data_IF_777379745000
#
_entry.id   IF_777379745000
#
_cell.length_a   1.000
_cell.length_b   1.000
_cell.length_c   1.000
_cell.angle_alpha   90.00
_cell.angle_beta   90.00
_cell.angle_gamma   90.00
#
_symmetry.space_group_name_H-M   'P 1'
#
loop_
_entity.id
_entity.type
_entity.pdbx_description
1 polymer ?
#
# COMPACT_ATOMS: atom_id res chain seq x y z
N UNK A 1 -10.64 19.87 -4.07
CA UNK A 1 -11.58 19.01 -4.91
C UNK A 1 -13.16 18.54 -4.99
N UNK A 2 -13.86 18.53 -5.50
CA UNK A 2 -15.44 18.37 -5.31
C UNK A 2 -15.23 16.81 -5.02
N UNK A 3 -15.98 16.60 -4.00
CA UNK A 3 -16.82 14.96 -3.53
C UNK A 3 -17.98 15.07 -3.59
N UNK A 4 -18.38 13.60 -4.15
CA UNK A 4 -19.35 13.07 -4.64
C UNK A 4 -19.53 11.84 -4.76
N UNK A 5 -20.71 10.79 -4.60
CA UNK A 5 -20.54 9.66 -4.69
C UNK A 5 -20.01 9.32 -6.13
N UNK A 6 -19.23 8.18 -5.76
CA UNK A 6 -18.61 7.21 -7.27
C UNK A 6 -19.90 6.88 -8.38
N UNK A 7 -21.33 6.88 -8.09
CA UNK A 7 -22.69 6.48 -8.92
C UNK A 7 -22.36 8.11 -10.08
N UNK A 8 -22.07 9.11 -9.38
CA UNK A 8 -22.29 10.10 -10.40
C UNK A 8 -21.04 10.76 -10.59
N UNK A 9 -19.76 10.06 -10.83
CA UNK A 9 -18.54 10.38 -11.62
C UNK A 9 -18.06 9.87 -12.67
N UNK A 10 -17.89 10.16 -13.78
CA UNK A 10 -17.49 9.85 -14.87
C UNK A 10 -16.70 8.60 -15.11
N UNK A 11 -16.65 7.28 -15.58
CA UNK A 11 -16.15 6.57 -16.19
C UNK A 11 -14.97 7.46 -16.37
N UNK A 12 -13.39 6.47 -16.28
CA UNK A 12 -12.12 7.12 -16.79
C UNK A 12 -12.01 8.34 -15.71
N UNK A 13 -12.69 9.12 -14.92
CA UNK A 13 -11.70 9.84 -13.65
C UNK A 13 -10.89 9.71 -12.95
N UNK A 14 -9.85 10.28 -12.63
CA UNK A 14 -9.19 10.09 -11.50
C UNK A 14 -9.74 10.66 -10.18
N UNK A 15 -9.95 10.04 -9.38
CA UNK A 15 -10.15 10.28 -7.92
C UNK A 15 -8.92 10.14 -7.12
N UNK A 16 -9.68 10.40 -5.62
CA UNK A 16 -8.62 10.12 -4.53
C UNK A 16 -9.41 10.50 -3.46
N UNK A 17 -9.30 10.27 -2.14
CA UNK A 17 -9.97 9.91 -1.11
C UNK A 17 -10.80 9.28 -0.84
N UNK A 18 -10.79 7.98 -1.11
CA UNK A 18 -11.73 6.94 -1.79
C UNK A 18 -12.60 5.97 -0.65
N UNK A 19 -13.88 6.09 -0.30
CA UNK A 19 -14.21 5.55 1.09
C UNK A 19 -14.36 3.92 0.43
N UNK A 20 -14.09 3.24 1.47
CA UNK A 20 -14.10 1.23 1.59
C UNK A 20 -15.60 1.10 1.74
N UNK A 21 -16.24 1.61 2.11
CA UNK A 21 -18.27 1.63 2.75
C UNK A 21 -18.56 2.62 2.81
N UNK A 22 -19.82 2.55 2.50
CA UNK A 22 -20.52 3.97 2.43
C UNK A 22 -20.73 4.61 4.27
N UNK A 23 -20.46 5.63 3.83
CA UNK A 23 -20.11 6.39 5.34
C UNK A 23 -18.97 5.99 6.72
N UNK A 24 -18.21 5.52 6.10
CA UNK A 24 -17.10 5.02 6.74
C UNK A 24 -15.43 5.97 7.02
N UNK A 25 -15.64 7.03 5.77
CA UNK A 25 -14.81 7.92 4.94
C UNK A 25 -14.08 7.83 4.69
N UNK A 26 -12.90 8.47 4.05
CA UNK A 26 -12.16 8.19 2.72
C UNK A 26 -10.93 7.27 3.43
N UNK A 27 -10.69 6.33 2.86
CA UNK A 27 -9.28 5.29 3.35
C UNK A 27 -8.58 4.89 2.10
N UNK A 28 -8.77 4.99 0.87
CA UNK A 28 -7.69 5.03 -0.17
C UNK A 28 -7.46 6.34 -1.16
N UNK A 29 -6.31 6.26 -1.09
CA UNK A 29 -5.53 7.10 -1.91
C UNK A 29 -5.61 8.45 -1.37
N UNK A 30 -4.62 8.82 -0.20
CA UNK A 30 -4.22 9.77 0.78
C UNK A 30 -2.84 9.91 0.27
N UNK A 31 -1.85 9.23 0.26
CA UNK A 31 -1.24 9.75 0.39
C UNK A 31 -0.63 10.76 -1.12
N UNK A 32 0.73 11.58 -0.72
CA UNK A 32 0.79 12.43 -1.88
C UNK A 32 1.21 12.17 -3.00
N UNK A 33 0.43 12.85 -4.52
CA UNK A 33 0.37 12.39 -5.48
C UNK A 33 0.28 11.33 -6.12
N UNK A 34 -1.25 10.39 -4.89
CA UNK A 34 -1.62 9.52 -4.87
C UNK A 34 -2.96 9.55 -5.83
N UNK A 35 -3.78 8.37 -6.50
CA UNK A 35 -4.49 8.55 -7.49
C UNK A 35 -5.51 7.50 -7.62
N UNK A 36 -6.78 7.10 -7.94
CA UNK A 36 -7.59 5.82 -8.45
C UNK A 36 -8.00 6.25 -9.56
N UNK A 37 -8.33 5.58 -10.24
CA UNK A 37 -8.79 5.50 -11.79
C UNK A 37 -10.44 4.52 -11.41
N UNK A 38 -11.37 5.10 -11.83
CA UNK A 38 -12.94 4.33 -11.85
C UNK A 38 -12.60 3.72 -13.73
N UNK A 39 -12.58 2.98 -13.64
CA UNK A 39 -12.58 1.61 -14.62
C UNK A 39 -14.17 1.61 -15.47
N UNK A 40 -14.68 1.44 -14.23
CA UNK A 40 -16.19 0.64 -14.72
C UNK A 40 -17.21 1.30 -13.78
N UNK A 41 -18.57 0.77 -14.23
CA UNK A 41 -19.75 0.52 -12.78
C UNK A 41 -20.25 -0.20 -13.98
N UNK A 42 -20.56 -1.18 -12.51
CA UNK A 42 -21.24 -2.21 -12.69
C UNK A 42 -22.20 -2.88 -11.44
N UNK A 43 -23.41 -3.06 -11.31
CA UNK A 43 -24.45 -3.76 -10.73
C UNK A 43 -24.33 -3.07 -9.02
N UNK A 44 -24.00 -1.37 -8.76
CA UNK A 44 -24.05 -1.20 -8.12
C UNK A 44 -22.77 -0.81 -6.92
N UNK A 45 -21.56 -1.28 -7.98
CA UNK A 45 -20.30 -1.41 -7.60
C UNK A 45 -19.57 -0.49 -8.81
N UNK A 46 -18.54 0.85 -8.23
CA UNK A 46 -17.62 0.76 -9.38
C UNK A 46 -16.03 0.42 -9.36
N UNK A 47 -15.71 -0.20 -10.67
CA UNK A 47 -14.22 -0.58 -10.37
C UNK A 47 -13.79 0.63 -10.40
N UNK A 48 -12.47 0.34 -9.63
CA UNK A 48 -11.25 0.95 -9.27
C UNK A 48 -9.97 0.52 -9.51
N UNK A 49 -9.25 1.31 -10.38
CA UNK A 49 -7.55 0.70 -10.57
C UNK A 49 -7.28 1.82 -9.26
N UNK A 50 -6.42 1.18 -8.39
CA UNK A 50 -5.76 1.11 -7.46
C UNK A 50 -4.19 2.05 -8.26
N UNK A 51 -3.34 2.69 -7.57
CA UNK A 51 -2.14 3.07 -7.68
C UNK A 51 -1.22 1.72 -7.66
N UNK A 52 -1.43 1.26 -6.77
CA UNK A 52 -1.03 -0.22 -6.37
C UNK A 52 -0.94 -1.11 -7.61
N UNK A 53 -1.78 -0.62 -8.83
CA UNK A 53 -2.39 -2.15 -9.94
C UNK A 53 -3.19 -3.23 -9.77
N UNK A 54 -3.81 -3.00 -8.64
CA UNK A 54 -4.93 -3.31 -8.12
C UNK A 54 -6.26 -3.32 -8.67
N UNK A 55 -7.09 -4.26 -9.57
CA UNK A 55 -8.46 -3.90 -9.51
C UNK A 55 -9.23 -3.97 -8.71
N UNK A 56 -10.15 -3.28 -7.92
CA UNK A 56 -11.38 -3.61 -6.76
C UNK A 56 -12.38 -2.75 -7.34
N UNK A 57 -13.69 -3.75 -6.45
CA UNK A 57 -14.54 -3.17 -6.49
C UNK A 57 -14.96 -2.71 -4.89
N UNK A 58 -15.91 -1.68 -5.15
CA UNK A 58 -16.26 -0.59 -3.91
C UNK A 58 -17.86 -0.34 -4.35
N UNK A 59 -18.26 -0.11 -3.50
CA UNK A 59 -19.93 0.26 -3.91
C UNK A 59 -20.33 1.51 -4.23
N UNK A 60 -20.72 1.92 -5.38
CA UNK A 60 -21.08 3.32 -6.21
C UNK A 60 -21.16 4.12 -5.03
N UNK A 61 -21.95 3.52 -4.32
CA UNK A 61 -22.77 5.05 -2.78
C UNK A 61 -21.68 5.82 -2.32
N UNK A 62 -20.23 4.86 -2.47
CA UNK A 62 -19.15 5.17 -2.06
C UNK A 62 -18.60 7.02 -2.19
N UNK A 63 -18.30 7.62 -1.15
CA UNK A 63 -17.66 8.80 -1.79
C UNK A 63 -16.93 9.32 -2.28
N UNK A 64 -15.90 9.74 -3.54
CA UNK A 64 -14.58 9.87 -3.55
C UNK A 64 -14.70 11.55 -4.21
N UNK A 65 -13.09 12.26 -4.35
CA UNK A 65 -12.83 13.23 -4.54
C UNK A 65 -12.50 13.03 -5.69
N UNK A 66 -12.69 14.16 -6.43
CA UNK A 66 -12.53 14.48 -8.15
C UNK A 66 -10.83 15.07 -7.91
N UNK A 67 -9.77 14.56 -8.60
CA UNK A 67 -8.55 14.66 -8.64
C UNK A 67 -7.39 13.89 -7.99
N UNK A 68 -6.12 14.30 -8.13
CA UNK A 68 -5.04 13.33 -7.60
C UNK A 68 -4.61 14.11 -6.35
N UNK A 69 -4.28 13.75 -5.22
CA UNK A 69 -3.86 13.86 -4.31
C UNK A 69 -3.13 14.93 -4.30
N UNK A 70 -2.52 16.43 -3.52
CA UNK A 70 -1.58 17.09 -4.03
C UNK A 70 -0.27 16.75 -3.72
N UNK A 71 0.76 17.35 -4.28
CA UNK A 71 2.31 16.94 -3.65
C UNK A 71 3.12 15.78 -4.21
N UNK A 72 3.12 15.54 -5.61
CA UNK A 72 3.54 14.59 -6.42
C UNK A 72 4.83 14.34 -5.76
N UNK A 73 5.68 15.64 -6.50
CA UNK A 73 7.30 15.82 -5.55
C UNK A 73 7.79 15.09 -4.45
N UNK A 74 6.77 15.08 -3.72
CA UNK A 74 7.18 14.33 -2.39
C UNK A 74 8.22 13.15 -2.33
N UNK A 75 7.67 12.16 -3.31
CA UNK A 75 8.78 11.22 -3.65
C UNK A 75 9.86 11.26 -3.84
N UNK A 76 10.58 12.45 -4.53
CA UNK A 76 12.12 13.03 -5.34
C UNK A 76 12.44 13.40 -3.91
N UNK A 77 12.08 14.28 -2.87
CA UNK A 77 12.65 14.39 -1.35
C UNK A 77 13.83 13.76 -1.09
N UNK A 78 15.34 14.33 -0.97
CA UNK A 78 16.22 13.44 -0.55
C UNK A 78 16.37 14.18 1.53
N UNK A 79 16.36 13.23 2.29
CA UNK A 79 16.56 13.01 3.46
C UNK A 79 17.79 14.18 3.73
N UNK A 80 19.11 13.66 3.18
CA UNK A 80 20.48 14.18 3.21
C UNK A 80 21.01 14.06 4.35
N UNK A 81 20.92 13.79 5.97
CA UNK A 81 21.44 13.87 6.76
C UNK A 81 20.29 12.45 7.84
N UNK A 82 20.77 11.85 8.73
CA UNK A 82 20.82 10.48 9.68
C UNK A 82 19.75 12.03 10.68
N UNK A 83 20.35 12.54 10.88
CA UNK A 83 19.16 13.67 11.78
C UNK A 83 18.07 14.34 11.50
N UNK A 84 17.89 14.35 10.55
CA UNK A 84 16.44 14.82 9.26
C UNK A 84 15.18 13.55 9.35
N UNK A 85 16.14 12.07 9.16
CA UNK A 85 15.04 11.15 9.90
C UNK A 85 14.52 11.05 10.90
N UNK A 86 15.72 11.48 12.15
CA UNK A 86 15.13 11.51 13.84
C UNK A 86 13.85 12.27 13.43
N UNK A 87 14.15 13.41 12.90
CA UNK A 87 12.69 14.82 12.91
C UNK A 87 11.24 14.26 12.88
N UNK A 88 11.73 13.22 11.84
CA UNK A 88 10.40 12.79 11.66
C UNK A 88 9.56 11.39 12.14
N UNK A 89 10.40 10.96 13.32
CA UNK A 89 10.24 10.02 14.57
C UNK A 89 10.48 8.56 14.49
N UNK A 90 11.72 8.73 13.13
CA UNK A 90 12.06 7.04 12.87
C UNK A 90 13.43 6.97 13.49
N UNK A 91 13.60 6.30 14.45
CA UNK A 91 14.63 5.88 15.24
C UNK A 91 15.75 4.43 13.90
N UNK A 92 16.98 4.73 14.23
CA UNK A 92 17.67 3.75 13.48
C UNK A 92 17.05 2.43 13.31
N UNK A 93 16.77 1.13 12.95
CA UNK A 93 17.01 -0.17 12.49
C UNK A 93 18.16 -0.99 12.29
N UNK A 94 18.50 -1.70 12.62
CA UNK A 94 19.37 -2.60 13.25
C UNK A 94 19.00 -3.60 12.24
N UNK A 95 20.27 -4.08 11.25
CA UNK A 95 20.31 -5.41 10.61
C UNK A 95 20.12 -6.88 11.52
N UNK A 96 19.40 -7.78 11.02
CA UNK A 96 19.47 -8.72 11.44
C UNK A 96 20.73 -9.79 11.09
N UNK A 97 21.36 -9.58 10.47
CA UNK A 97 23.03 -9.95 10.17
C UNK A 97 23.73 -9.67 11.12
N UNK A 98 23.95 -8.06 12.11
CA UNK A 98 24.70 -7.58 13.04
C UNK A 98 24.12 -8.03 14.14
N UNK A 99 23.33 -8.96 14.66
CA UNK A 99 22.77 -9.62 15.73
C UNK A 99 23.06 -10.60 15.86
N UNK A 100 22.90 -11.50 17.43
CA UNK A 100 22.91 -12.57 17.58
C UNK A 100 22.28 -13.79 17.40
N UNK A 101 22.12 -15.18 16.88
CA UNK A 101 21.30 -15.95 16.67
C UNK A 101 19.91 -15.67 18.08
N UNK A 102 20.39 -15.46 18.83
CA UNK A 102 19.19 -15.48 19.87
C UNK A 102 18.17 -14.24 19.64
N UNK A 103 18.57 -12.82 19.25
CA UNK A 103 17.93 -11.80 18.86
C UNK A 103 17.52 -12.01 17.53
N UNK A 104 17.96 -12.96 16.32
CA UNK A 104 17.52 -12.91 15.10
C UNK A 104 18.26 -14.29 14.00
N UNK A 105 17.20 -15.09 13.07
CA UNK A 105 17.43 -15.57 12.98
C UNK A 105 18.65 -15.47 11.55
N UNK A 106 19.25 -14.31 11.59
CA UNK A 106 20.39 -14.03 10.88
C UNK A 106 21.42 -13.82 11.85
N UNK A 107 21.71 -13.54 12.96
CA UNK A 107 22.35 -13.29 13.26
C UNK A 107 23.37 -14.80 13.95
N UNK A 108 24.88 -14.39 13.98
CA UNK A 108 25.75 -14.96 14.34
C UNK A 108 26.54 -15.46 13.24
N UNK A 109 27.44 -16.31 12.95
CA UNK A 109 28.54 -16.78 12.65
C UNK A 109 29.75 -15.97 12.35
N UNK A 110 30.85 -16.24 11.56
CA UNK A 110 31.98 -15.55 12.26
C UNK A 110 32.10 -15.11 10.75
N UNK A 111 32.48 -13.58 11.03
CA UNK A 111 32.57 -12.71 10.60
C UNK A 111 31.08 -12.41 9.58
N UNK A 112 31.15 -11.59 8.58
CA UNK A 112 29.68 -10.97 7.91
C UNK A 112 29.32 -12.36 6.87
N UNK A 113 28.41 -13.00 7.57
CA UNK A 113 27.59 -13.96 7.12
C UNK A 113 26.27 -13.80 6.46
N UNK A 114 25.68 -13.99 5.23
CA UNK A 114 24.54 -13.79 5.50
C UNK A 114 23.47 -14.96 6.43
N UNK A 115 24.30 -15.33 7.24
CA UNK A 115 23.21 -16.98 8.00
C UNK A 115 22.85 -17.92 7.30
N UNK A 116 22.71 -18.05 6.01
CA UNK A 116 22.88 -19.35 4.92
C UNK A 116 21.37 -19.69 4.68
N UNK A 117 20.75 -18.56 5.25
CA UNK A 117 19.26 -19.11 4.81
C UNK A 117 18.27 -18.20 4.17
N UNK A 118 17.23 -19.07 4.26
CA UNK A 118 15.96 -17.77 3.01
C UNK A 118 15.65 -16.43 3.86
N UNK A 119 15.41 -15.01 3.69
CA UNK A 119 15.52 -14.17 4.01
C UNK A 119 14.45 -14.37 4.83
N UNK A 120 14.42 -14.03 6.60
CA UNK A 120 13.29 -13.98 7.09
C UNK A 120 12.96 -12.55 8.19
N UNK A 121 12.09 -12.59 8.88
CA UNK A 121 11.78 -11.56 10.11
C UNK A 121 12.45 -11.95 10.95
N UNK A 122 12.33 -10.97 12.25
CA UNK A 122 13.10 -11.74 13.67
C UNK A 122 12.26 -12.93 14.32
N UNK A 123 10.94 -13.15 13.26
CA UNK A 123 10.20 -14.01 14.07
C UNK A 123 10.28 -15.02 12.78
N UNK A 124 11.05 -15.52 12.16
CA UNK A 124 10.55 -16.09 11.15
C UNK A 124 10.04 -16.71 9.95
N UNK A 125 9.47 -15.37 9.89
CA UNK A 125 8.43 -15.36 8.78
C UNK A 125 9.54 -14.76 7.27
N UNK A 126 9.15 -15.57 6.24
CA UNK A 126 9.86 -15.34 4.98
C UNK A 126 9.87 -13.94 4.22
N UNK A 127 10.72 -13.17 3.95
CA UNK A 127 10.67 -11.76 3.57
C UNK A 127 10.22 -11.27 1.82
N UNK A 128 11.03 -12.36 1.36
CA UNK A 128 10.74 -12.45 -0.05
C UNK A 128 10.17 -13.58 0.11
N UNK A 129 9.00 -13.03 -1.62
CA UNK A 129 7.68 -13.71 -2.05
C UNK A 129 6.57 -14.39 -1.21
N UNK A 130 6.82 -14.16 0.05
CA UNK A 130 5.86 -14.67 0.78
C UNK A 130 4.24 -14.33 0.48
N UNK A 131 3.17 -14.31 0.22
CA UNK A 131 1.94 -13.93 0.35
C UNK A 131 1.41 -13.74 1.73
N UNK A 132 0.90 -13.08 2.67
CA UNK A 132 0.82 -12.88 3.96
C UNK A 132 -1.11 -12.65 4.24
N UNK A 133 -1.46 -12.02 3.30
CA UNK A 133 -3.27 -12.19 3.16
C UNK A 133 -3.61 -13.34 3.06
N UNK A 134 -4.62 -13.77 3.86
CA UNK A 134 -5.68 -14.68 3.55
C UNK A 134 -7.22 -14.47 3.97
N UNK A 135 -7.61 -13.83 4.15
CA UNK A 135 -9.06 -12.80 4.31
C UNK A 135 -9.97 -13.36 2.62
N UNK A 136 -10.62 -14.11 2.70
CA UNK A 136 -11.53 -14.88 1.53
C UNK A 136 -12.80 -13.74 1.57
N UNK A 137 -13.24 -13.02 2.61
CA UNK A 137 -14.17 -12.31 2.73
C UNK A 137 -14.13 -10.58 1.37
N UNK A 138 -13.19 -10.59 1.92
CA UNK A 138 -12.62 -8.89 0.90
C UNK A 138 -11.79 -9.84 -0.10
N UNK A 139 -11.90 -10.76 -0.56
CA UNK A 139 -10.49 -11.32 -2.17
C UNK A 139 -12.22 -11.56 -3.06
N UNK A 140 -13.06 -11.19 -3.07
CA UNK A 140 -14.70 -11.49 -3.37
C UNK A 140 -14.67 -10.01 -4.19
N UNK A 141 -14.43 -8.96 -3.94
CA UNK A 141 -14.17 -7.50 -4.27
C UNK A 141 -12.47 -7.40 -4.91
N UNK A 142 -12.00 -8.47 -4.92
CA UNK A 142 -10.31 -7.88 -5.66
C UNK A 142 -10.20 -8.46 -7.40
N UNK A 143 -10.72 -8.01 -8.00
CA UNK A 143 -11.15 -8.06 -9.83
C UNK A 143 -9.54 -8.74 -10.23
N UNK A 144 -8.62 -7.74 -9.59
CA UNK A 144 -7.38 -8.21 -10.40
C UNK A 144 -6.50 -8.13 -8.98
N UNK A 145 -5.27 -8.92 -8.41
CA UNK A 145 -4.32 -8.50 -7.69
C UNK A 145 -3.27 -7.66 -8.47
N UNK A 146 -2.57 -7.37 -7.58
CA UNK A 146 -1.24 -6.02 -8.05
C UNK A 146 -0.50 -6.74 -8.25
N UNK A 147 -0.24 -8.21 -7.88
CA UNK A 147 0.75 -9.11 -8.53
C UNK A 147 0.41 -9.95 -9.60
N UNK A 148 -0.59 -10.03 -9.85
CA UNK A 148 -0.80 -11.06 -11.17
C UNK A 148 -0.12 -10.25 -12.15
N UNK A 149 0.59 -10.97 -13.12
CA UNK A 149 1.76 -10.29 -14.55
C UNK A 149 0.66 -9.67 -15.03
N UNK A 150 1.55 -8.71 -15.70
CA UNK A 150 0.94 -7.44 -16.73
C UNK A 150 0.03 -8.45 -18.00
#
# INVERSE_FOLDING_TARGET
GNAMPMQSVPVGTIVHNVEMKPGKGGQIARSAGTYAQIIGKDQGYAQLRLISGELRMIRAECMATIGAVSNPDQQNIKLGKAGRKRWIGKRPAVRGVAMNPIDHPHGGGEGRTSGGRHPVTPWGKPTKGKRTRSNKKTDRLIMRRRHAKK
#
